data_IF_726062208243
#
_entry.id   IF_726062208243
#
_cell.length_a   1.000
_cell.length_b   1.000
_cell.length_c   1.000
_cell.angle_alpha   90.00
_cell.angle_beta   90.00
_cell.angle_gamma   90.00
#
_symmetry.space_group_name_H-M   'P 1'
#
loop_
_entity.id
_entity.type
_entity.pdbx_description
1 polymer ?
#
# COMPACT_ATOMS: atom_id res chain seq x y z
N UNK A 1 -8.11 16.19 44.49
CA UNK A 1 -8.54 15.12 43.63
C UNK A 1 -7.53 14.77 42.93
N UNK A 2 -7.21 13.63 43.18
CA UNK A 2 -6.21 12.72 42.35
C UNK A 2 -6.63 13.03 40.91
N UNK A 3 -6.06 12.94 39.76
CA UNK A 3 -4.06 12.14 39.90
C UNK A 3 -4.68 11.74 37.73
N UNK A 4 -2.90 12.02 37.31
CA UNK A 4 -2.68 11.48 36.16
C UNK A 4 -3.19 12.07 34.98
N UNK A 5 -1.84 13.49 34.51
CA UNK A 5 -1.88 13.69 33.33
C UNK A 5 -1.15 12.33 32.53
N UNK A 6 -2.04 11.35 32.28
CA UNK A 6 -1.15 10.05 31.45
C UNK A 6 -0.68 11.06 30.13
N UNK A 7 0.77 11.41 30.73
CA UNK A 7 1.57 11.51 29.27
C UNK A 7 1.86 10.06 28.81
N UNK A 8 1.08 9.76 27.22
CA UNK A 8 0.71 8.92 26.32
C UNK A 8 2.55 9.33 25.50
N UNK A 9 3.58 8.82 25.95
CA UNK A 9 5.18 9.04 25.83
C UNK A 9 5.16 7.65 24.36
N UNK A 10 4.35 8.23 23.38
CA UNK A 10 4.37 8.23 22.03
C UNK A 10 6.11 8.37 21.67
N UNK A 11 7.02 7.24 21.82
CA UNK A 11 8.26 7.03 21.25
C UNK A 11 7.98 7.15 19.69
N UNK A 12 8.66 8.74 19.48
CA UNK A 12 8.53 9.13 17.88
C UNK A 12 9.49 8.00 17.06
N UNK A 13 9.16 6.89 17.08
CA UNK A 13 9.67 5.53 16.39
C UNK A 13 9.83 6.38 14.91
N UNK A 14 11.47 6.44 14.47
CA UNK A 14 11.74 7.00 13.40
C UNK A 14 10.90 7.00 12.34
N UNK A 15 10.08 7.60 11.83
CA UNK A 15 9.33 7.63 10.77
C UNK A 15 10.45 7.29 10.10
N UNK A 16 10.26 5.77 9.12
CA UNK A 16 11.79 5.78 8.07
C UNK A 16 11.33 6.25 6.81
N UNK A 17 12.31 6.79 5.94
CA UNK A 17 12.19 7.67 4.96
C UNK A 17 10.64 7.74 3.88
N UNK A 18 9.64 9.00 4.08
CA UNK A 18 8.50 8.33 3.38
C UNK A 18 8.82 7.87 2.20
N UNK A 19 7.82 6.41 1.89
CA UNK A 19 7.72 6.05 0.86
C UNK A 19 7.45 7.25 -0.24
N UNK A 20 8.26 6.82 -1.40
CA UNK A 20 8.18 7.65 -2.88
C UNK A 20 7.06 6.42 -3.22
N UNK A 21 6.42 7.18 -4.49
CA UNK A 21 5.46 6.62 -5.22
C UNK A 21 5.88 5.29 -6.12
N UNK A 22 7.55 5.48 -6.94
CA UNK A 22 8.43 4.62 -7.38
C UNK A 22 8.64 3.15 -6.24
N UNK A 23 9.11 3.75 -5.10
CA UNK A 23 9.05 2.69 -3.95
C UNK A 23 7.83 1.78 -3.83
N UNK A 24 6.66 2.26 -3.52
CA UNK A 24 5.42 1.73 -3.33
C UNK A 24 4.97 0.99 -4.86
N UNK A 25 5.12 1.59 -6.10
CA UNK A 25 4.85 0.81 -7.56
C UNK A 25 5.85 -0.76 -7.52
N UNK A 26 7.23 -0.58 -6.98
CA UNK A 26 7.53 -1.54 -6.95
C UNK A 26 7.32 -2.42 -6.32
N UNK A 27 6.82 -1.88 -4.98
CA UNK A 27 6.40 -3.48 -3.87
C UNK A 27 4.95 -3.66 -4.39
N UNK A 28 4.00 -2.35 -4.98
CA UNK A 28 3.25 -3.36 -5.39
C UNK A 28 3.12 -4.63 -6.93
N UNK A 29 4.29 -4.29 -7.89
CA UNK A 29 4.65 -5.54 -8.69
C UNK A 29 5.56 -6.69 -8.14
N UNK A 30 6.15 -6.21 -7.62
CA UNK A 30 6.42 -7.65 -6.55
C UNK A 30 5.32 -8.55 -5.62
N UNK A 31 4.58 -7.83 -5.12
CA UNK A 31 3.62 -8.49 -4.51
C UNK A 31 2.74 -9.33 -5.65
N UNK A 32 2.08 -8.88 -6.68
CA UNK A 32 1.67 -9.44 -7.77
C UNK A 32 2.23 -10.63 -8.52
N UNK A 33 3.50 -10.54 -8.75
CA UNK A 33 4.37 -11.59 -8.53
C UNK A 33 4.54 -12.25 -8.00
N UNK A 34 4.97 -12.15 -7.09
CA UNK A 34 4.96 -13.35 -5.18
C UNK A 34 3.58 -14.07 -5.25
N UNK A 35 2.52 -13.64 -5.43
CA UNK A 35 1.25 -13.74 -5.27
C UNK A 35 0.83 -14.86 -6.80
N UNK A 36 0.77 -14.03 -7.95
CA UNK A 36 0.96 -14.81 -8.80
C UNK A 36 1.74 -16.18 -9.24
N UNK A 37 2.80 -16.17 -8.66
CA UNK A 37 3.80 -17.62 -9.15
C UNK A 37 3.44 -18.39 -7.86
N UNK A 38 3.47 -17.83 -7.12
CA UNK A 38 3.17 -18.71 -5.05
C UNK A 38 2.00 -19.26 -4.71
N UNK A 39 1.29 -19.04 -6.22
CA UNK A 39 -0.44 -19.00 -5.84
C UNK A 39 -1.43 -20.06 -4.41
N UNK A 40 -0.23 -20.86 -3.49
CA UNK A 40 -0.56 -21.02 -2.36
C UNK A 40 0.82 -21.80 -1.44
N UNK A 41 1.56 -22.04 -2.39
CA UNK A 41 2.90 -23.24 -1.64
C UNK A 41 3.14 -22.59 -0.73
N UNK A 42 3.81 -21.28 -0.55
CA UNK A 42 4.46 -20.54 0.66
C UNK A 42 3.57 -19.89 1.20
N UNK A 43 4.05 -19.69 2.45
CA UNK A 43 3.42 -19.19 4.03
C UNK A 43 3.49 -17.56 3.41
N UNK A 44 2.99 -17.11 4.31
CA UNK A 44 2.39 -15.52 4.03
C UNK A 44 4.24 -14.64 4.79
N UNK A 45 4.87 -15.88 5.81
CA UNK A 45 5.81 -15.31 6.12
C UNK A 45 7.37 -15.08 4.96
N UNK A 46 7.15 -16.49 4.22
CA UNK A 46 7.92 -16.45 3.12
C UNK A 46 7.69 -15.79 1.84
N UNK A 47 6.54 -15.54 1.73
CA UNK A 47 6.47 -14.77 0.74
C UNK A 47 6.49 -13.21 1.17
N UNK A 48 6.18 -12.62 2.24
CA UNK A 48 6.86 -11.20 2.83
C UNK A 48 8.61 -10.95 2.95
N UNK A 49 8.93 -12.36 3.17
CA UNK A 49 10.59 -12.51 3.04
C UNK A 49 10.71 -12.38 1.41
N UNK A 50 10.71 -12.64 0.75
CA UNK A 50 10.72 -12.74 -0.66
C UNK A 50 10.54 -11.38 -1.09
N UNK A 51 9.48 -11.17 -0.72
CA UNK A 51 9.05 -9.25 -1.12
C UNK A 51 10.06 -8.30 -1.24
N UNK A 52 10.61 -8.49 0.02
CA UNK A 52 11.46 -7.88 0.46
C UNK A 52 12.99 -7.71 0.48
N UNK A 53 13.20 -9.03 -0.07
CA UNK A 53 14.97 -9.34 -0.68
C UNK A 53 14.51 -8.94 -1.99
N UNK A 54 13.63 -9.08 -2.90
CA UNK A 54 13.33 -8.48 -4.06
C UNK A 54 13.49 -6.82 -4.42
N UNK A 55 12.66 -6.10 -3.40
CA UNK A 55 12.31 -4.78 -3.16
C UNK A 55 14.04 -4.18 -2.82
N UNK A 56 14.75 -4.77 -1.97
CA UNK A 56 16.21 -4.43 -1.77
C UNK A 56 16.71 -5.08 -2.84
N UNK A 57 16.92 -5.78 -3.79
CA UNK A 57 17.78 -6.05 -4.94
C UNK A 57 17.14 -4.94 -6.12
N UNK A 58 15.95 -4.36 -6.14
CA UNK A 58 15.45 -2.78 -6.73
C UNK A 58 16.05 -1.38 -5.66
N UNK A 59 16.68 -1.37 -4.56
CA UNK A 59 17.04 -0.48 -4.63
C UNK A 59 16.01 0.23 -3.66
N UNK A 60 15.42 -0.94 -2.88
CA UNK A 60 13.83 -0.24 -2.12
C UNK A 60 14.53 -1.16 -1.06
N UNK A 61 15.71 -0.86 0.25
CA UNK A 61 16.12 -1.60 1.29
C UNK A 61 15.10 -1.64 2.37
N UNK A 62 13.83 -1.73 2.27
CA UNK A 62 12.73 -2.10 3.34
C UNK A 62 12.31 -3.89 4.22
N UNK A 63 12.34 -3.85 4.64
CA UNK A 63 12.28 -4.92 5.73
C UNK A 63 10.76 -5.68 5.08
N UNK A 64 10.58 -6.34 5.40
CA UNK A 64 9.16 -7.45 4.88
C UNK A 64 8.05 -6.54 5.97
N UNK A 65 8.37 -6.37 7.34
CA UNK A 65 7.37 -5.25 8.02
C UNK A 65 7.07 -4.63 7.78
N UNK A 66 7.85 -3.65 7.00
CA UNK A 66 7.59 -2.68 6.26
C UNK A 66 7.17 -2.19 5.09
N UNK A 67 7.41 -3.70 3.81
CA UNK A 67 6.70 -3.22 3.02
C UNK A 67 5.50 -3.88 3.74
N UNK A 68 5.12 -4.52 4.06
CA UNK A 68 3.66 -5.29 4.68
C UNK A 68 2.94 -4.16 4.95
N UNK A 69 3.28 -3.42 6.54
CA UNK A 69 2.61 -1.99 6.29
C UNK A 69 2.48 -1.31 5.60
N UNK A 70 3.09 -1.01 4.58
CA UNK A 70 2.68 -0.37 3.20
C UNK A 70 1.94 -0.46 2.57
N UNK A 71 1.95 -1.59 2.18
CA UNK A 71 0.65 -2.46 1.35
C UNK A 71 -0.83 -2.62 2.46
N UNK A 72 -0.43 -2.75 3.43
CA UNK A 72 -1.95 -2.45 4.10
C UNK A 72 -2.51 -1.31 3.95
N UNK A 73 -1.46 -0.10 4.04
CA UNK A 73 -1.99 1.25 3.67
C UNK A 73 -2.48 1.78 2.64
N UNK A 74 -1.78 1.16 1.85
CA UNK A 74 -2.42 1.36 0.08
C UNK A 74 -3.50 0.56 -0.49
N UNK A 75 -3.52 -0.75 0.27
CA UNK A 75 -4.79 -1.33 -0.14
C UNK A 75 -6.24 -0.11 0.44
N UNK A 76 -5.82 0.22 1.84
CA UNK A 76 -6.84 0.83 2.63
C UNK A 76 -6.94 2.27 2.29
N UNK A 77 -5.81 2.89 1.34
CA UNK A 77 -6.32 4.00 0.33
C UNK A 77 -6.94 3.80 -0.88
N UNK A 78 -6.88 2.56 -1.33
CA UNK A 78 -7.39 2.15 -2.76
C UNK A 78 -8.86 2.13 -2.64
N UNK A 79 -9.39 1.24 -1.41
CA UNK A 79 -10.61 1.31 -1.03
C UNK A 79 -11.62 2.54 -1.28
N UNK A 80 -10.82 3.47 0.34
CA UNK A 80 -11.43 4.74 0.12
C UNK A 80 -11.51 5.67 -1.34
N UNK A 81 -10.70 5.05 -2.41
CA UNK A 81 -10.85 5.72 -3.59
C UNK A 81 -12.16 5.25 -4.50
N UNK A 82 -11.92 3.75 -4.14
CA UNK A 82 -13.70 3.08 -4.88
C UNK A 82 -14.74 3.31 -4.55
N UNK A 83 -14.92 3.93 -2.84
CA UNK A 83 -16.05 4.00 -2.35
C UNK A 83 -16.06 5.57 -2.89
N UNK A 84 -15.45 6.35 -2.48
CA UNK A 84 -15.93 7.93 -2.98
C UNK A 84 -16.02 8.09 -4.51
N UNK A 85 -15.64 7.16 -5.32
CA UNK A 85 -15.80 7.04 -6.69
C UNK A 85 -17.27 6.52 -7.43
N UNK A 86 -17.66 5.82 -6.00
CA UNK A 86 -18.95 5.06 -6.50
C UNK A 86 -19.90 6.06 -5.67
N UNK A 87 -19.67 6.90 -4.44
CA UNK A 87 -20.73 7.83 -3.69
C UNK A 87 -21.24 9.27 -4.67
N UNK A 88 -20.04 9.15 -5.85
CA UNK A 88 -20.08 10.42 -6.64
C UNK A 88 -19.66 10.10 -8.04
N UNK A 89 -20.78 9.59 -8.28
CA UNK A 89 -20.35 9.25 -10.09
C UNK A 89 -20.97 10.53 -10.72
N UNK A 90 -19.18 11.10 -11.12
CA UNK A 90 -19.10 12.04 -11.83
C UNK A 90 -20.62 13.23 -12.69
N UNK A 91 -19.92 14.47 -11.49
CA UNK A 91 -20.53 15.84 -11.50
C UNK A 91 -20.08 16.09 -13.47
N UNK A 92 -20.43 16.24 -14.22
CA UNK A 92 -20.19 16.72 -15.49
C UNK A 92 -18.75 17.26 -15.54
N UNK A 93 -17.40 17.25 -15.79
CA UNK A 93 -16.88 18.09 -16.40
C UNK A 93 -15.23 18.40 -15.68
N UNK A 94 -14.97 17.89 -14.69
CA UNK A 94 -13.55 17.53 -13.86
C UNK A 94 -12.95 16.00 -13.54
N UNK A 95 -12.71 15.75 -14.80
CA UNK A 95 -12.53 14.24 -14.81
C UNK A 95 -11.22 13.59 -13.74
N UNK A 96 -11.98 12.49 -13.39
CA UNK A 96 -10.54 11.24 -12.55
C UNK A 96 -9.56 11.99 -11.89
N UNK A 97 -9.54 13.09 -11.47
CA UNK A 97 -8.53 13.80 -10.53
C UNK A 97 -8.73 13.63 -9.17
N UNK A 98 -10.29 14.29 -9.12
CA UNK A 98 -10.93 14.39 -7.85
C UNK A 98 -10.95 13.59 -6.83
N UNK A 99 -11.13 11.96 -7.24
CA UNK A 99 -11.38 10.81 -6.32
C UNK A 99 -9.78 10.92 -5.25
N UNK A 100 -8.38 11.13 -6.68
CA UNK A 100 -7.27 10.57 -5.67
C UNK A 100 -7.01 11.64 -5.40
N UNK A 101 -6.23 11.66 -3.67
CA UNK A 101 -5.07 12.02 -3.12
C UNK A 101 -4.35 12.90 -3.80
N UNK A 102 -4.27 14.50 -3.37
CA UNK A 102 -3.08 14.90 -4.17
C UNK A 102 -1.51 14.41 -4.07
N UNK A 103 -1.14 13.98 -5.21
CA UNK A 103 0.11 13.17 -5.27
C UNK A 103 0.22 11.82 -5.05
N UNK A 104 -1.52 11.52 -5.29
CA UNK A 104 -1.82 9.70 -5.37
C UNK A 104 -0.91 9.15 -7.35
N UNK A 105 -0.25 8.29 -7.16
CA UNK A 105 0.44 7.55 -8.18
C UNK A 105 -0.79 7.25 -8.96
N UNK A 106 -0.96 7.00 -10.05
CA UNK A 106 -2.40 6.42 -11.10
C UNK A 106 -1.81 4.72 -11.36
N UNK A 107 -0.46 5.35 -11.89
CA UNK A 107 0.23 3.45 -12.31
C UNK A 107 0.27 2.70 -11.14
N UNK A 108 0.45 3.39 -9.88
CA UNK A 108 0.26 2.47 -8.65
C UNK A 108 -1.21 1.92 -8.14
N UNK A 109 -2.04 2.96 -8.50
CA UNK A 109 -3.69 2.91 -8.24
C UNK A 109 -3.73 1.25 -9.22
N UNK A 110 -3.73 1.50 -10.55
CA UNK A 110 -3.90 0.50 -11.70
C UNK A 110 -3.32 -0.42 -11.44
N UNK A 111 -1.88 -0.65 -10.99
CA UNK A 111 -1.62 -1.86 -10.13
C UNK A 111 -2.14 -2.39 -9.14
N UNK A 112 -2.48 -1.67 -8.28
CA UNK A 112 -3.60 -2.14 -7.08
C UNK A 112 -4.77 -2.97 -7.53
N UNK A 113 -5.14 -1.95 -8.23
CA UNK A 113 -6.60 -2.32 -8.71
C UNK A 113 -6.77 -3.82 -9.73
N UNK A 114 -5.57 -3.84 -10.42
CA UNK A 114 -5.61 -4.98 -11.27
C UNK A 114 -4.96 -6.29 -9.97
N UNK A 115 -4.52 -5.76 -9.26
CA UNK A 115 -4.02 -7.47 -8.53
C UNK A 115 -5.29 -7.26 -7.72
N UNK A 116 -5.96 -7.06 -7.35
CA UNK A 116 -7.51 -7.16 -6.50
C UNK A 116 -8.35 -7.36 -7.63
N UNK A 117 -8.39 -7.20 -8.82
CA UNK A 117 -9.30 -7.60 -9.52
C UNK A 117 -9.12 -8.94 -10.20
N UNK A 118 -7.67 -9.49 -10.20
CA UNK A 118 -7.09 -10.76 -10.33
C UNK A 118 -7.15 -12.06 -9.42
N UNK A 119 -7.68 -11.22 -7.64
CA UNK A 119 -7.98 -12.41 -6.68
C UNK A 119 -9.26 -12.31 -6.50
N UNK A 120 -10.56 -11.95 -7.46
CA UNK A 120 -11.38 -11.84 -7.44
C UNK A 120 -11.92 -12.89 -8.42
N UNK A 121 -11.63 -13.64 -8.81
CA UNK A 121 -11.85 -14.50 -10.28
C UNK A 121 -11.42 -15.59 -10.15
#
# INVERSE_FOLDING_TARGET
MEGGSSRTRHTRSQVGPDWSSKEALILGNEIAAVEADCLKALSSYQKWKIISETCTALDVPRTANQCRRKWDSLIDEYKKIIVRSRTFPKSQTQAHTDCFPPNFDRELFKAIHDFVMSKDN
#
